data_IF_331717178371
#
_entry.id   IF_331717178371
#
_cell.length_a   1.000
_cell.length_b   1.000
_cell.length_c   1.000
_cell.angle_alpha   90.00
_cell.angle_beta   90.00
_cell.angle_gamma   90.00
#
_symmetry.space_group_name_H-M   'P 1'
#
loop_
_entity.id
_entity.type
_entity.pdbx_description
1 polymer ?
#
# COMPACT_ATOMS: atom_id res chain seq x y z
N UNK A 1 -17.68 -0.21 22.85
CA UNK A 1 -19.10 -1.04 22.97
C UNK A 1 -19.65 -0.87 22.17
N UNK A 2 -20.10 0.38 22.41
CA UNK A 2 -21.75 1.09 22.07
C UNK A 2 -21.85 1.26 20.61
N UNK A 3 -21.08 0.70 19.33
CA UNK A 3 -20.89 0.77 17.79
C UNK A 3 -20.75 -0.97 17.70
N UNK A 4 -20.71 -1.84 18.32
CA UNK A 4 -20.72 -3.38 18.33
C UNK A 4 -21.58 -3.84 17.35
N UNK A 5 -21.37 -4.43 15.83
CA UNK A 5 -22.41 -5.23 15.05
C UNK A 5 -22.06 -6.03 14.84
N UNK A 6 -22.84 -7.62 15.81
CA UNK A 6 -22.31 -8.66 15.44
C UNK A 6 -22.37 -9.37 14.38
N UNK A 7 -22.88 -8.51 12.92
CA UNK A 7 -22.88 -8.48 11.52
C UNK A 7 -21.30 -8.26 10.62
N UNK A 8 -20.26 -7.42 11.81
CA UNK A 8 -19.16 -7.49 11.57
C UNK A 8 -17.78 -7.59 11.92
N UNK A 9 -17.37 -8.96 11.06
CA UNK A 9 -16.86 -9.96 12.14
C UNK A 9 -15.54 -9.34 12.61
N UNK A 10 -15.57 -9.76 14.20
CA UNK A 10 -13.79 -9.25 14.55
C UNK A 10 -12.70 -10.31 14.27
N UNK A 11 -11.77 -9.75 13.43
CA UNK A 11 -10.94 -11.04 13.72
C UNK A 11 -9.31 -10.44 14.37
N UNK A 12 -8.90 -11.16 15.30
CA UNK A 12 -7.74 -10.78 16.09
C UNK A 12 -6.41 -11.66 15.32
N UNK A 13 -5.15 -10.94 14.91
CA UNK A 13 -4.03 -10.96 14.08
C UNK A 13 -2.86 -10.84 15.40
N UNK A 14 -2.17 -11.76 15.70
CA UNK A 14 -0.98 -11.96 16.35
C UNK A 14 0.16 -11.12 15.30
N UNK A 15 0.83 -10.30 16.32
CA UNK A 15 2.20 -9.18 15.51
C UNK A 15 3.58 -10.25 15.73
N UNK A 16 4.37 -10.15 14.76
CA UNK A 16 5.44 -10.58 14.88
C UNK A 16 6.33 -9.11 15.65
N UNK A 17 7.70 -9.60 16.28
CA UNK A 17 8.09 -8.64 17.08
C UNK A 17 8.76 -7.89 16.32
N UNK A 18 9.40 -7.43 15.10
CA UNK A 18 9.34 -6.61 13.89
C UNK A 18 7.96 -5.61 13.67
N UNK A 19 7.19 -6.32 13.53
CA UNK A 19 5.62 -5.70 13.05
C UNK A 19 5.02 -4.69 14.04
N UNK A 20 5.87 -4.04 15.41
CA UNK A 20 5.35 -3.17 16.28
C UNK A 20 6.70 -1.78 15.57
N UNK A 21 6.82 -2.04 14.67
CA UNK A 21 7.88 -0.59 14.36
C UNK A 21 7.40 -0.51 13.37
N UNK A 22 7.74 1.21 13.57
CA UNK A 22 7.21 1.78 11.78
C UNK A 22 8.42 2.27 11.39
N UNK A 23 8.65 2.42 10.16
CA UNK A 23 9.66 3.14 9.18
C UNK A 23 9.46 3.19 7.80
N UNK A 24 10.30 3.20 7.30
CA UNK A 24 10.33 3.27 5.29
C UNK A 24 10.40 1.80 5.19
N UNK A 25 9.13 1.53 4.12
CA UNK A 25 8.72 0.41 3.94
C UNK A 25 8.93 0.93 2.69
N UNK A 26 10.14 -0.18 2.14
CA UNK A 26 9.87 -0.29 0.44
C UNK A 26 9.05 -1.78 0.14
N UNK A 27 8.82 -1.93 -1.43
CA UNK A 27 7.98 -2.58 -1.87
C UNK A 27 7.72 -2.52 -3.39
N UNK A 28 7.65 -3.50 -3.90
CA UNK A 28 7.38 -3.63 -5.65
C UNK A 28 5.79 -3.61 -5.58
N UNK A 29 5.72 -2.44 -6.28
CA UNK A 29 3.94 -2.78 -6.78
C UNK A 29 3.48 -3.04 -7.93
N UNK A 30 2.34 -3.28 -8.71
CA UNK A 30 1.91 -3.13 -10.02
C UNK A 30 0.61 -2.38 -9.98
N UNK A 31 0.12 -1.75 -10.69
CA UNK A 31 -0.93 -0.93 -11.03
C UNK A 31 -1.90 -1.80 -11.54
N UNK A 32 -3.21 -2.53 -10.92
CA UNK A 32 -4.04 -3.14 -11.05
C UNK A 32 -5.10 -3.03 -12.11
N UNK A 33 -4.51 -4.46 -12.82
CA UNK A 33 -5.20 -4.37 -14.47
C UNK A 33 -6.32 -3.21 -14.66
N UNK A 34 -7.60 -3.67 -13.81
CA UNK A 34 -8.88 -3.34 -13.96
C UNK A 34 -9.12 -1.63 -13.63
N UNK A 35 -8.15 -1.98 -12.41
CA UNK A 35 -8.29 0.09 -11.89
C UNK A 35 -7.78 1.26 -13.09
N UNK A 36 -9.22 2.04 -13.66
CA UNK A 36 -8.72 2.45 -14.47
C UNK A 36 -7.79 3.74 -14.72
N UNK A 37 -7.80 4.53 -13.24
CA UNK A 37 -6.73 5.84 -13.36
C UNK A 37 -5.17 5.04 -12.93
N UNK A 38 -4.42 5.68 -13.38
CA UNK A 38 -2.97 5.76 -12.61
C UNK A 38 -2.75 6.57 -11.46
N UNK A 39 -2.16 5.72 -10.42
CA UNK A 39 -1.53 6.50 -9.15
C UNK A 39 -0.60 7.56 -9.09
N UNK A 40 -0.30 8.64 -8.33
CA UNK A 40 0.31 9.48 -8.55
C UNK A 40 1.30 9.51 -7.25
N UNK A 41 2.78 9.64 -7.78
CA UNK A 41 3.54 9.77 -6.27
C UNK A 41 2.73 11.56 -5.31
N UNK A 42 2.85 10.93 -4.06
CA UNK A 42 2.59 11.98 -2.74
C UNK A 42 0.54 11.97 -2.96
N UNK A 43 0.11 11.21 -3.50
CA UNK A 43 -1.36 10.85 -3.59
C UNK A 43 -2.11 10.07 -2.37
N UNK A 44 -2.69 10.26 -1.66
CA UNK A 44 -3.05 9.21 -0.91
C UNK A 44 -3.71 8.31 -0.86
N UNK A 45 -2.97 6.80 -0.29
CA UNK A 45 -3.64 5.71 -0.81
C UNK A 45 -3.42 4.35 0.69
N UNK A 46 -4.89 3.88 0.73
CA UNK A 46 -4.80 2.76 1.06
C UNK A 46 -4.64 1.69 1.31
N UNK A 47 -3.29 1.06 2.56
CA UNK A 47 -2.94 0.05 1.70
C UNK A 47 -3.30 -1.29 3.03
N UNK A 48 -3.80 -2.40 2.39
CA UNK A 48 -3.82 -3.81 3.30
C UNK A 48 -2.40 -4.46 3.34
N UNK A 49 -1.99 -4.40 4.32
CA UNK A 49 -0.36 -4.84 4.79
C UNK A 49 -0.53 -5.91 5.80
N UNK A 50 -0.13 -7.35 6.33
CA UNK A 50 -0.76 -7.72 7.14
C UNK A 50 -1.75 -7.54 7.81
N UNK A 51 -2.26 -7.69 8.73
CA UNK A 51 -3.41 -7.77 9.37
C UNK A 51 -3.57 -6.09 9.48
N UNK A 52 -2.92 -5.15 8.76
CA UNK A 52 -3.79 -3.66 9.46
C UNK A 52 -3.75 -2.64 7.67
N UNK A 53 -4.64 -1.84 7.76
CA UNK A 53 -5.25 -1.85 6.80
C UNK A 53 -4.92 0.15 6.78
N UNK A 54 -4.26 0.93 6.24
CA UNK A 54 -3.83 2.33 6.77
C UNK A 54 -3.65 3.11 5.47
N UNK A 55 -4.22 4.26 5.69
CA UNK A 55 -3.32 5.38 4.48
C UNK A 55 -2.30 5.88 5.04
N UNK A 56 -1.33 6.16 3.87
CA UNK A 56 -0.35 6.63 3.76
C UNK A 56 0.05 7.04 2.50
N UNK A 57 1.13 8.01 2.12
CA UNK A 57 1.59 8.94 1.23
C UNK A 57 2.71 8.06 0.38
N UNK A 58 2.57 7.40 -1.00
CA UNK A 58 3.56 6.36 -1.37
C UNK A 58 4.50 7.76 -2.53
N UNK A 59 5.88 7.27 -2.77
CA UNK A 59 6.75 7.88 -3.26
C UNK A 59 7.24 6.41 -4.41
N UNK A 60 6.72 6.47 -5.76
CA UNK A 60 7.14 5.42 -6.85
C UNK A 60 8.62 5.70 -7.65
N UNK A 61 9.31 4.32 -7.64
CA UNK A 61 10.56 4.62 -8.37
C UNK A 61 10.73 3.48 -9.44
N UNK A 62 11.60 3.69 -10.05
CA UNK A 62 12.48 2.33 -10.46
C UNK A 62 13.97 2.59 -10.37
N UNK A 63 14.29 1.41 -10.54
CA UNK A 63 15.79 1.24 -10.51
C UNK A 63 16.25 1.38 -11.81
N UNK A 64 17.09 2.37 -11.99
CA UNK A 64 18.26 2.51 -13.24
C UNK A 64 19.02 1.69 -13.41
N UNK A 65 19.33 0.87 -14.89
CA UNK A 65 20.80 0.17 -14.92
C UNK A 65 22.05 0.62 -14.12
N UNK A 66 22.32 2.09 -13.53
CA UNK A 66 23.20 2.04 -12.86
C UNK A 66 23.02 2.16 -10.98
N UNK A 67 21.86 1.40 -10.91
CA UNK A 67 21.48 0.90 -9.58
C UNK A 67 20.94 2.35 -8.95
N UNK A 68 21.05 3.59 -9.36
CA UNK A 68 20.16 4.70 -8.92
C UNK A 68 18.44 4.44 -9.16
N UNK A 69 17.51 4.72 -7.85
CA UNK A 69 16.62 4.68 -7.80
C UNK A 69 15.85 6.09 -8.20
N UNK A 70 15.47 6.05 -9.06
CA UNK A 70 14.77 6.95 -9.61
C UNK A 70 13.09 7.92 -9.70
N UNK A 71 13.04 8.03 -8.87
CA UNK A 71 11.61 8.80 -8.76
C UNK A 71 10.54 9.09 -10.05
N UNK A 72 9.35 8.59 -10.00
CA UNK A 72 8.61 8.77 -10.89
C UNK A 72 7.38 9.81 -10.23
N UNK A 73 6.51 9.97 -11.29
CA UNK A 73 5.72 10.86 -10.83
C UNK A 73 4.58 10.00 -10.66
N UNK A 74 4.10 9.32 -11.85
CA UNK A 74 3.14 7.98 -12.15
C UNK A 74 3.80 7.24 -11.41
N UNK A 75 2.70 5.98 -11.59
CA UNK A 75 3.06 4.33 -11.54
C UNK A 75 2.73 3.74 -12.79
N UNK A 76 3.68 3.06 -13.41
CA UNK A 76 3.43 2.55 -15.02
C UNK A 76 2.38 1.99 -15.41
N UNK A 77 1.61 1.93 -16.16
CA UNK A 77 0.48 1.30 -16.65
C UNK A 77 0.31 -0.49 -16.33
N UNK A 78 1.33 -0.73 -16.77
CA UNK A 78 1.78 -2.31 -17.19
C UNK A 78 2.75 -3.22 -16.56
N UNK A 79 3.70 -2.43 -15.79
CA UNK A 79 4.79 -2.46 -15.28
C UNK A 79 4.80 -2.40 -13.89
N UNK A 80 6.07 -3.44 -13.30
CA UNK A 80 6.07 -3.26 -11.68
C UNK A 80 7.01 -1.80 -11.47
N UNK A 81 7.08 -1.04 -10.19
CA UNK A 81 7.67 -0.14 -9.75
C UNK A 81 7.83 -0.24 -8.60
N UNK A 82 8.91 0.36 -8.39
CA UNK A 82 9.09 0.40 -6.40
C UNK A 82 8.16 1.56 -5.92
N UNK A 83 8.35 1.64 -4.60
CA UNK A 83 7.68 2.19 -4.00
C UNK A 83 8.29 2.51 -2.76
N UNK A 84 8.28 3.58 -1.45
CA UNK A 84 8.64 3.73 -0.51
C UNK A 84 7.46 4.51 0.09
N UNK A 85 7.03 4.45 0.93
CA UNK A 85 6.29 4.92 2.00
C UNK A 85 6.40 4.58 3.58
N UNK A 86 6.19 5.65 4.39
CA UNK A 86 6.05 5.22 5.93
C UNK A 86 4.93 4.48 6.26
N UNK A 87 5.27 3.27 7.14
CA UNK A 87 4.21 2.62 7.88
C UNK A 87 4.79 1.43 8.91
N UNK A 88 4.17 0.68 9.15
CA UNK A 88 4.05 -0.39 9.69
C UNK A 88 5.40 -1.41 9.24
N UNK A 89 6.44 -1.37 9.82
CA UNK A 89 7.38 -2.40 9.18
C UNK A 89 6.75 -3.94 9.09
N UNK A 90 6.90 -4.42 7.84
CA UNK A 90 6.55 -5.94 7.46
C UNK A 90 7.52 -6.61 6.86
N UNK A 91 7.55 -8.23 7.49
CA UNK A 91 8.29 -9.49 6.89
C UNK A 91 8.50 -9.13 5.15
N UNK A 92 9.21 -9.71 4.98
CA UNK A 92 9.96 -9.69 3.51
C UNK A 92 8.81 -10.65 3.09
N UNK A 93 8.58 -10.61 1.24
CA UNK A 93 7.72 -11.89 0.85
C UNK A 93 5.82 -11.43 1.33
N UNK A 94 5.50 -10.05 1.94
CA UNK A 94 4.21 -10.25 2.23
C UNK A 94 3.36 -9.49 1.42
N UNK A 95 2.26 -10.12 1.07
CA UNK A 95 1.86 -9.38 -0.08
C UNK A 95 0.98 -8.22 0.21
N UNK A 96 0.70 -7.49 -1.01
CA UNK A 96 0.25 -5.83 -0.34
C UNK A 96 -1.46 -6.06 -1.51
N UNK A 97 -2.17 -4.71 -0.43
CA UNK A 97 -3.28 -4.83 -1.82
C UNK A 97 -3.31 -3.09 -1.30
N UNK A 98 -3.28 -2.52 -2.60
CA UNK A 98 -3.50 -1.09 -2.07
C UNK A 98 -4.92 -0.56 -2.92
N UNK A 99 -5.91 -0.05 -2.38
CA UNK A 99 -6.82 1.28 -2.11
C UNK A 99 -7.19 2.48 -2.61
N UNK A 100 -7.44 3.37 -3.51
CA UNK A 100 -8.23 4.68 -2.99
C UNK A 100 -9.05 5.53 -2.17
N UNK A 101 -9.95 4.23 -2.50
CA UNK A 101 -11.29 4.74 -1.53
C UNK A 101 -12.25 3.49 -1.26
N UNK A 102 -12.71 3.57 0.28
CA UNK A 102 -13.04 2.47 0.73
C UNK A 102 -15.22 2.72 0.63
N UNK A 103 -15.22 3.86 0.20
CA UNK A 103 -16.51 4.01 -0.43
C UNK A 103 -17.19 3.21 -1.29
N UNK A 104 -18.33 2.87 -1.48
CA UNK A 104 -18.60 2.12 -2.59
C UNK A 104 -19.18 3.46 -3.62
N UNK A 105 -18.71 4.29 -3.93
CA UNK A 105 -19.06 5.38 -4.88
C UNK A 105 -17.81 5.20 -5.49
N UNK A 106 -16.86 5.03 -6.68
CA UNK A 106 -16.75 5.01 -7.08
C UNK A 106 -17.06 5.78 -8.25
N UNK A 107 -15.89 7.33 -7.95
CA UNK A 107 -16.05 8.49 -9.09
C UNK A 107 -15.33 7.77 -10.08
N UNK A 108 -15.93 7.53 -11.62
CA UNK A 108 -15.11 7.37 -13.08
C UNK A 108 -14.03 8.77 -12.91
#
# INVERSE_FOLDING_TARGET
>A
VLHFDPRYPIVLGGLGNTEGNVGYVQMRLKKHRWHKKILKTRDPVILSLGWRRFQTIPAYYIEDHNGRHRLLKYTPQHMHCGVTFWGPITPQGTGCLAIQSVSGTMAD
#
